data_IF_987247041066
#
_entry.id   IF_987247041066
#
_cell.length_a   1.000
_cell.length_b   1.000
_cell.length_c   1.000
_cell.angle_alpha   90.00
_cell.angle_beta   90.00
_cell.angle_gamma   90.00
#
_symmetry.space_group_name_H-M   'P 1'
#
loop_
_entity.id
_entity.type
_entity.pdbx_description
1 polymer ?
#
# COMPACT_ATOMS: atom_id res chain seq x y z
N UNK A 1 -2.32 -28.92 5.44
CA UNK A 1 -1.38 -27.98 5.46
C UNK A 1 -0.21 -28.66 4.32
N UNK A 2 0.32 -27.01 3.27
CA UNK A 2 0.98 -26.95 1.99
C UNK A 2 2.34 -26.37 2.97
N UNK A 3 3.23 -27.13 3.49
CA UNK A 3 4.26 -26.77 4.13
C UNK A 3 5.38 -26.45 2.76
N UNK A 4 5.39 -24.46 2.58
CA UNK A 4 6.19 -23.82 1.99
C UNK A 4 7.61 -24.51 2.03
N UNK A 5 8.73 -24.14 1.24
CA UNK A 5 9.93 -24.34 1.47
C UNK A 5 10.06 -23.40 2.10
N UNK A 6 11.07 -23.03 3.14
CA UNK A 6 11.71 -21.55 3.51
C UNK A 6 12.86 -21.41 2.52
N UNK A 7 12.10 -21.33 1.54
CA UNK A 7 13.04 -20.95 0.09
C UNK A 7 13.17 -19.44 0.03
N UNK A 8 14.42 -18.83 0.29
CA UNK A 8 14.70 -17.49 0.17
C UNK A 8 14.69 -17.32 -1.22
N UNK A 9 14.37 -16.13 -1.29
CA UNK A 9 13.81 -16.10 -3.11
C UNK A 9 15.20 -14.36 -3.25
N UNK A 10 15.59 -14.16 -4.54
CA UNK A 10 16.53 -13.67 -4.87
C UNK A 10 16.44 -11.98 -5.67
N UNK A 11 16.01 -11.04 -4.61
CA UNK A 11 16.03 -10.39 -6.10
C UNK A 11 16.90 -9.26 -6.70
N UNK A 12 17.33 -9.05 -7.94
CA UNK A 12 18.05 -8.66 -8.39
C UNK A 12 17.87 -7.77 -8.94
N UNK A 13 18.47 -6.48 -9.07
CA UNK A 13 18.10 -4.72 -9.32
C UNK A 13 19.46 -4.23 -10.19
N UNK A 14 19.08 -3.86 -11.12
CA UNK A 14 20.19 -3.28 -11.96
C UNK A 14 20.02 -1.86 -11.13
N UNK A 15 21.28 -1.22 -11.38
CA UNK A 15 21.57 0.15 -10.43
C UNK A 15 22.79 0.36 -12.01
N UNK A 16 23.07 1.77 -12.21
CA UNK A 16 23.79 2.36 -12.62
C UNK A 16 25.29 2.36 -11.83
N UNK A 17 26.86 2.93 -12.18
CA UNK A 17 27.41 3.16 -11.27
C UNK A 17 27.14 4.07 -9.76
N UNK A 18 27.17 5.04 -10.72
CA UNK A 18 26.68 6.23 -9.37
C UNK A 18 25.54 6.14 -8.57
N UNK A 19 24.47 5.50 -8.58
CA UNK A 19 22.99 4.88 -7.88
C UNK A 19 23.90 4.00 -6.74
N UNK A 20 24.85 2.61 -7.42
CA UNK A 20 25.55 1.98 -6.27
C UNK A 20 26.71 2.52 -5.49
N UNK A 21 27.08 3.62 -6.12
CA UNK A 21 28.25 4.19 -5.19
C UNK A 21 27.66 5.13 -3.80
N UNK A 22 26.37 5.74 -4.47
CA UNK A 22 25.38 6.29 -3.35
C UNK A 22 24.92 5.34 -2.19
N UNK A 23 24.40 4.05 -2.29
CA UNK A 23 23.51 3.07 -2.05
C UNK A 23 25.07 2.52 -1.07
N UNK A 24 26.18 2.24 -1.43
CA UNK A 24 27.71 2.14 -0.62
C UNK A 24 27.59 3.06 0.42
N UNK A 25 28.03 3.89 -0.18
CA UNK A 25 27.97 5.41 1.14
C UNK A 25 26.91 5.14 2.43
N UNK A 26 25.71 5.47 1.60
CA UNK A 26 24.66 4.67 2.79
C UNK A 26 24.79 3.66 3.81
N UNK A 27 24.85 2.80 3.16
CA UNK A 27 25.02 1.49 4.11
C UNK A 27 26.24 1.78 4.71
N UNK A 28 27.73 1.79 4.58
CA UNK A 28 28.98 2.43 5.63
C UNK A 28 28.52 3.18 6.57
N UNK A 29 27.96 4.06 6.03
CA UNK A 29 27.56 5.34 7.32
C UNK A 29 26.47 4.67 8.21
N UNK A 30 25.63 3.94 7.89
CA UNK A 30 24.74 2.94 8.67
C UNK A 30 25.45 1.44 9.29
N UNK A 31 26.76 1.45 9.45
CA UNK A 31 27.10 0.35 9.29
C UNK A 31 26.92 -1.06 9.06
N UNK A 32 25.96 -0.99 8.37
CA UNK A 32 25.27 -2.49 7.40
C UNK A 32 26.29 -2.52 6.42
N UNK A 33 25.95 -3.87 5.72
CA UNK A 33 26.53 -4.45 4.49
C UNK A 33 25.31 -3.47 3.03
N UNK A 34 25.78 -3.88 2.25
CA UNK A 34 24.51 -3.34 1.42
C UNK A 34 23.45 -4.01 0.89
N UNK A 35 23.78 -5.09 0.92
CA UNK A 35 22.12 -6.20 0.99
C UNK A 35 21.84 -5.48 2.15
N UNK A 36 21.92 -5.93 3.43
CA UNK A 36 21.02 -5.83 4.51
C UNK A 36 20.67 -4.14 4.37
N UNK A 37 21.47 -3.48 4.26
CA UNK A 37 21.37 -1.70 4.28
C UNK A 37 19.98 -1.80 3.01
N UNK A 38 19.90 -2.08 2.03
CA UNK A 38 19.02 -2.66 0.90
C UNK A 38 17.45 -2.85 1.15
N UNK A 39 17.58 -4.07 1.50
CA UNK A 39 16.55 -5.12 2.59
C UNK A 39 16.03 -4.59 3.38
N UNK A 40 16.50 -3.63 4.35
CA UNK A 40 16.09 -2.82 4.91
C UNK A 40 15.01 -1.80 4.56
N UNK A 41 15.76 -0.71 3.99
CA UNK A 41 15.61 0.30 3.24
C UNK A 41 14.17 -0.31 2.01
N UNK A 42 14.53 -1.15 1.98
CA UNK A 42 13.47 -1.57 0.36
C UNK A 42 12.07 -2.36 1.46
N UNK A 43 12.13 -2.27 2.57
CA UNK A 43 10.96 -3.04 3.42
C UNK A 43 10.15 -2.15 4.18
N UNK A 44 10.87 -1.27 4.75
CA UNK A 44 10.35 0.12 5.17
C UNK A 44 8.99 1.01 4.25
N UNK A 45 10.15 0.86 2.76
CA UNK A 45 9.34 1.83 1.83
C UNK A 45 7.97 1.12 1.26
N UNK A 46 8.25 0.10 1.40
CA UNK A 46 7.45 -0.78 0.90
C UNK A 46 6.02 -1.22 2.17
N UNK A 47 6.28 -0.85 3.32
CA UNK A 47 4.93 -0.89 4.54
C UNK A 47 4.89 0.94 4.57
N UNK A 48 5.56 1.79 4.30
CA UNK A 48 4.84 2.88 4.29
C UNK A 48 4.41 3.18 3.01
N UNK A 49 4.10 2.69 1.86
CA UNK A 49 3.74 2.44 1.02
C UNK A 49 2.07 1.74 1.10
N UNK A 50 2.23 0.79 1.45
CA UNK A 50 1.24 -0.35 1.79
C UNK A 50 0.37 0.40 3.24
N UNK A 51 0.86 1.19 3.85
CA UNK A 51 0.00 1.83 5.32
C UNK A 51 -0.74 3.19 4.45
N UNK A 52 0.15 3.58 3.28
CA UNK A 52 -0.64 4.64 3.09
C UNK A 52 -2.27 3.98 2.28
N UNK A 53 -2.69 2.81 1.95
CA UNK A 53 -3.48 2.55 1.89
C UNK A 53 -4.40 2.37 2.57
N UNK A 54 -5.53 3.85 2.95
CA UNK A 54 -6.22 4.12 3.71
C UNK A 54 -6.72 3.08 4.36
N UNK A 55 -6.41 2.92 5.59
CA UNK A 55 -7.40 2.12 6.83
C UNK A 55 -8.10 3.15 7.08
N UNK A 56 -9.31 2.77 6.74
CA UNK A 56 -10.79 3.15 7.59
C UNK A 56 -11.26 2.38 8.66
N UNK A 57 -10.40 2.91 10.01
CA UNK A 57 -10.70 2.30 11.06
C UNK A 57 -12.03 2.85 11.58
N UNK A 58 -13.24 1.63 11.55
CA UNK A 58 -14.78 1.89 12.27
C UNK A 58 -14.28 1.60 14.19
N UNK A 59 -14.66 3.04 14.58
CA UNK A 59 -14.60 2.52 16.07
C UNK A 59 -15.60 1.55 16.41
N UNK A 60 -14.98 0.61 17.68
CA UNK A 60 -15.98 -0.54 17.99
C UNK A 60 -17.06 -0.01 18.51
N UNK A 61 -17.55 0.65 18.98
CA UNK A 61 -18.91 1.51 19.13
C UNK A 61 -19.69 2.07 18.25
N UNK A 62 -18.93 2.20 17.07
CA UNK A 62 -19.98 2.11 15.69
C UNK A 62 -19.66 1.20 14.65
N UNK A 63 -19.28 0.06 15.03
CA UNK A 63 -19.30 -1.27 14.17
C UNK A 63 -20.29 -2.08 13.97
N UNK A 64 -21.66 -1.88 14.98
CA UNK A 64 -23.11 -2.47 15.08
C UNK A 64 -23.79 -1.67 13.67
N UNK A 65 -23.69 -0.49 14.23
CA UNK A 65 -24.40 0.24 13.20
C UNK A 65 -23.78 0.23 11.90
N UNK A 66 -22.66 0.54 11.51
CA UNK A 66 -22.01 -0.02 10.39
C UNK A 66 -22.66 -1.47 9.70
N UNK A 67 -22.24 -2.25 10.22
CA UNK A 67 -23.07 -3.56 9.90
C UNK A 67 -24.21 -3.43 9.72
N UNK A 68 -24.97 -2.80 10.65
CA UNK A 68 -26.54 -2.60 9.96
C UNK A 68 -26.89 -1.83 8.98
N UNK A 69 -26.08 -1.08 8.85
CA UNK A 69 -26.22 -0.03 7.43
C UNK A 69 -25.70 -0.57 6.33
N UNK A 70 -24.96 -1.28 6.08
CA UNK A 70 -24.49 -2.34 4.72
C UNK A 70 -25.11 -3.47 4.47
N UNK A 71 -26.23 -3.59 5.37
CA UNK A 71 -26.99 -4.89 4.94
C UNK A 71 -28.29 -4.53 4.56
N UNK A 72 -28.49 -2.92 4.82
CA UNK A 72 -29.93 -2.32 4.14
C UNK A 72 -29.71 -2.36 2.61
N UNK A 73 -30.83 -2.53 1.94
CA UNK A 73 -30.96 -2.32 0.70
C UNK A 73 -30.85 -1.14 0.45
N UNK A 74 -30.57 -1.30 -0.81
CA UNK A 74 -30.44 -0.01 -1.82
C UNK A 74 -31.23 1.18 -1.49
N UNK A 75 -31.49 2.37 -1.27
CA UNK A 75 -32.49 3.34 -1.25
C UNK A 75 -31.98 3.65 -2.83
N UNK A 76 -33.42 3.56 -3.48
CA UNK A 76 -33.34 4.86 -4.71
C UNK A 76 -33.41 6.05 -4.36
N UNK A 77 -32.11 6.98 -4.83
CA UNK A 77 -32.38 8.57 -4.11
C UNK A 77 -32.10 9.17 -5.78
N UNK A 78 -33.64 9.71 -6.11
CA UNK A 78 -33.72 10.38 -7.60
C UNK A 78 -32.44 11.53 -7.65
N UNK A 79 -31.73 12.36 -6.92
CA UNK A 79 -30.84 13.31 -7.25
C UNK A 79 -29.49 12.35 -7.53
N UNK A 80 -29.19 11.30 -6.91
CA UNK A 80 -28.13 10.16 -7.32
C UNK A 80 -27.99 9.96 -8.88
N UNK A 81 -29.11 9.25 -8.73
CA UNK A 81 -29.52 8.88 -10.44
C UNK A 81 -29.41 10.43 -11.21
N UNK A 82 -29.94 11.32 -11.27
CA UNK A 82 -29.84 12.40 -11.92
C UNK A 82 -28.46 13.02 -12.23
N UNK A 83 -27.78 12.64 -10.93
CA UNK A 83 -26.07 12.85 -11.55
C UNK A 83 -25.16 11.78 -11.56
N UNK A 84 -25.63 10.62 -11.58
CA UNK A 84 -24.79 9.44 -12.47
C UNK A 84 -24.91 9.94 -14.08
N UNK A 85 -26.32 10.47 -14.56
CA UNK A 85 -26.34 10.72 -16.01
C UNK A 85 -25.86 11.91 -16.39
N UNK A 86 -24.93 13.31 -15.92
CA UNK A 86 -24.05 13.90 -16.06
C UNK A 86 -23.13 13.45 -16.39
N UNK A 87 -22.41 14.11 -17.40
CA UNK A 87 -20.91 13.93 -18.01
C UNK A 87 -20.05 14.74 -17.17
N UNK A 88 -18.86 14.34 -16.57
CA UNK A 88 -18.22 14.75 -15.69
C UNK A 88 -17.74 15.78 -16.16
N UNK A 89 -17.63 16.93 -15.02
CA UNK A 89 -16.71 18.19 -15.82
C UNK A 89 -15.26 18.33 -16.14
N UNK A 90 -14.18 17.31 -15.85
CA UNK A 90 -13.13 16.61 -16.47
C UNK A 90 -12.87 15.89 -17.26
N UNK A 91 -13.97 15.65 -17.94
CA UNK A 91 -14.21 14.87 -19.03
C UNK A 91 -14.37 15.92 -20.77
N UNK A 92 -14.59 17.42 -20.15
CA UNK A 92 -14.29 18.38 -21.05
C UNK A 92 -12.90 18.84 -21.42
#
# INVERSE_FOLDING_TARGET
MREQPLSSSVLSVRVSPDERALLEEAAAQAHMSLSEFLRRRSIAAAEAEVLNRSNITIPAKDWEAFEAWIGRPAEAVPALAELAQRIPSWKR
#
